data_IF_760830648379
#
_entry.id   IF_760830648379
#
_cell.length_a   1.000
_cell.length_b   1.000
_cell.length_c   1.000
_cell.angle_alpha   90.00
_cell.angle_beta   90.00
_cell.angle_gamma   90.00
#
_symmetry.space_group_name_H-M   'P 1'
#
loop_
_entity.id
_entity.type
_entity.pdbx_description
1 polymer ?
#
# COMPACT_ATOMS: atom_id res chain seq x y z
N UNK A 1 17.63 13.98 7.06
CA UNK A 1 16.86 15.23 7.70
C UNK A 1 17.09 14.92 8.59
N UNK A 2 16.63 15.60 9.58
CA UNK A 2 16.61 16.05 11.21
C UNK A 2 15.80 15.72 12.12
N UNK A 3 16.02 15.38 13.04
CA UNK A 3 14.80 14.87 14.26
C UNK A 3 13.75 15.40 14.75
N UNK A 4 13.97 16.97 14.02
CA UNK A 4 13.07 18.37 13.95
C UNK A 4 12.19 18.27 13.27
N UNK A 5 12.87 18.25 12.07
CA UNK A 5 12.01 18.24 10.97
C UNK A 5 11.35 16.97 10.49
N UNK A 6 11.93 15.67 10.61
CA UNK A 6 11.14 14.59 10.73
C UNK A 6 9.81 14.68 11.51
N UNK A 7 9.68 15.58 12.72
CA UNK A 7 8.67 15.31 13.55
C UNK A 7 7.58 16.67 13.02
N UNK A 8 8.04 17.41 12.63
CA UNK A 8 7.25 18.27 11.52
C UNK A 8 6.98 17.36 10.11
N UNK A 9 7.19 17.11 9.53
CA UNK A 9 6.66 15.97 8.43
C UNK A 9 5.48 15.19 9.15
N UNK A 10 5.89 14.46 10.06
CA UNK A 10 4.30 13.35 10.81
C UNK A 10 3.59 14.64 11.17
N UNK A 11 3.83 15.85 11.31
CA UNK A 11 2.57 16.56 12.30
C UNK A 11 1.65 17.15 10.78
N UNK A 12 2.49 17.50 9.89
CA UNK A 12 1.80 17.81 8.42
C UNK A 12 1.20 16.43 8.02
N UNK A 13 1.41 15.63 7.60
CA UNK A 13 1.37 14.48 7.28
C UNK A 13 -0.13 14.24 8.12
N UNK A 14 -0.20 14.20 9.50
CA UNK A 14 -1.50 13.92 10.38
C UNK A 14 -2.54 14.81 9.83
N UNK A 15 -2.47 16.04 10.23
CA UNK A 15 -3.31 17.41 9.61
C UNK A 15 -3.57 17.06 8.28
N UNK A 16 -3.13 16.86 7.27
CA UNK A 16 -3.76 16.03 5.80
C UNK A 16 -4.20 15.29 5.65
N UNK A 17 -3.91 13.87 6.92
CA UNK A 17 -4.55 12.46 6.45
C UNK A 17 -6.31 13.17 7.51
N UNK A 18 -6.54 13.64 8.11
CA UNK A 18 -7.39 14.19 9.06
C UNK A 18 -8.35 15.33 9.21
N UNK A 19 -7.29 15.93 8.47
CA UNK A 19 -8.04 17.34 8.20
C UNK A 19 -8.42 18.48 9.74
N UNK A 20 -7.64 18.17 10.58
CA UNK A 20 -7.66 18.69 11.89
C UNK A 20 -6.28 18.87 12.61
N UNK A 21 -6.10 19.19 13.75
CA UNK A 21 -4.88 19.89 13.66
C UNK A 21 -4.47 21.05 13.63
N UNK A 22 -3.20 20.99 14.87
CA UNK A 22 -2.56 22.17 14.14
C UNK A 22 -0.91 21.89 14.41
N UNK A 23 -0.06 22.81 13.32
CA UNK A 23 1.63 22.44 13.14
C UNK A 23 2.10 23.53 14.44
N UNK A 24 2.62 22.66 15.06
CA UNK A 24 3.78 22.99 16.33
C UNK A 24 5.13 23.39 15.97
N UNK A 25 5.52 24.25 15.65
CA UNK A 25 7.02 24.63 14.93
C UNK A 25 7.58 25.41 16.07
N UNK A 26 8.96 25.07 16.58
CA UNK A 26 9.45 26.00 17.86
C UNK A 26 10.08 27.13 16.83
N UNK A 27 10.41 26.66 15.57
CA UNK A 27 11.03 28.07 14.56
C UNK A 27 10.03 28.30 13.04
N UNK A 28 10.18 29.36 12.63
CA UNK A 28 9.33 28.75 11.39
C UNK A 28 10.67 28.20 10.28
N UNK A 29 10.02 27.82 9.80
CA UNK A 29 10.50 26.75 8.36
C UNK A 29 11.22 27.37 7.35
N UNK A 30 12.49 27.25 7.37
CA UNK A 30 13.33 27.91 6.06
C UNK A 30 13.31 27.82 4.48
N UNK A 31 13.20 27.82 3.72
CA UNK A 31 13.08 27.26 2.21
C UNK A 31 13.64 25.92 1.78
N UNK A 32 14.71 25.76 2.53
CA UNK A 32 15.54 24.56 2.18
C UNK A 32 14.90 23.18 2.96
N UNK A 33 14.08 23.80 4.19
CA UNK A 33 13.52 23.09 5.19
C UNK A 33 12.44 22.18 4.25
N UNK A 34 11.36 23.20 3.55
CA UNK A 34 10.29 23.09 3.25
C UNK A 34 10.40 22.33 1.77
N UNK A 35 12.06 22.51 0.74
CA UNK A 35 12.52 21.66 0.13
C UNK A 35 12.46 20.33 0.29
N UNK A 36 13.13 19.99 1.76
CA UNK A 36 13.14 18.38 2.43
C UNK A 36 11.70 17.87 2.15
N UNK A 37 11.35 18.54 2.92
CA UNK A 37 10.02 17.91 3.26
C UNK A 37 9.38 17.85 2.06
N UNK A 38 8.92 18.77 1.15
CA UNK A 38 8.76 18.46 -0.29
C UNK A 38 9.20 17.24 -0.75
N UNK A 39 10.79 16.76 -0.84
CA UNK A 39 11.47 15.64 -1.11
C UNK A 39 10.92 14.30 -0.62
N UNK A 40 11.32 14.34 0.67
CA UNK A 40 10.65 13.12 1.53
C UNK A 40 9.20 12.81 1.34
N UNK A 41 8.04 13.94 0.72
CA UNK A 41 6.76 13.98 0.37
C UNK A 41 6.46 12.93 -0.34
N UNK A 42 7.13 13.53 -1.53
CA UNK A 42 7.67 12.73 -3.09
C UNK A 42 7.70 11.32 -2.97
N UNK A 43 9.25 11.18 -2.30
CA UNK A 43 9.89 9.97 -2.02
C UNK A 43 8.72 8.74 -0.80
N UNK A 44 8.06 9.41 -0.70
CA UNK A 44 7.05 8.26 0.31
C UNK A 44 5.53 8.47 -0.23
N UNK A 45 5.53 9.01 -1.80
CA UNK A 45 4.44 9.52 -2.48
C UNK A 45 3.01 10.40 -1.35
N UNK A 46 3.48 10.81 -0.30
CA UNK A 46 2.31 11.40 0.38
C UNK A 46 2.50 13.32 -0.01
N UNK A 47 2.92 13.28 -0.97
CA UNK A 47 2.75 14.62 -1.03
C UNK A 47 1.50 15.00 -1.27
N UNK A 48 0.43 15.06 -2.00
CA UNK A 48 -1.07 14.89 -1.91
C UNK A 48 -1.71 15.12 -0.54
N UNK A 49 -1.29 14.20 0.07
CA UNK A 49 -1.59 14.30 1.35
C UNK A 49 -1.21 15.20 2.44
N UNK A 50 0.00 15.89 2.24
CA UNK A 50 0.56 17.07 2.86
C UNK A 50 -0.09 18.14 2.27
N UNK A 51 -0.38 17.96 0.61
CA UNK A 51 -1.72 19.69 0.78
C UNK A 51 -2.12 19.65 1.04
N UNK A 52 -3.24 18.64 1.46
CA UNK A 52 -4.79 19.01 2.11
C UNK A 52 -4.41 19.28 3.43
N UNK A 53 -3.27 19.18 4.18
CA UNK A 53 -3.53 19.42 5.02
C UNK A 53 -3.06 21.36 5.31
N UNK A 54 -2.67 22.06 4.02
CA UNK A 54 -2.62 23.31 3.87
C UNK A 54 -3.79 24.03 4.45
N UNK A 55 -4.86 24.08 4.39
CA UNK A 55 -6.01 25.13 4.52
C UNK A 55 -6.60 24.81 6.35
N UNK A 56 -5.24 23.99 6.80
CA UNK A 56 -5.07 23.80 8.25
C UNK A 56 -3.73 24.65 8.77
N UNK A 57 -3.14 25.65 8.28
CA UNK A 57 -2.04 26.16 8.81
C UNK A 57 -2.42 27.37 8.89
N UNK A 58 -1.28 28.23 9.39
CA UNK A 58 -1.48 29.61 9.30
C UNK A 58 -0.53 30.05 8.71
N UNK A 59 -1.16 31.65 7.88
CA UNK A 59 0.16 31.90 6.66
C UNK A 59 1.80 31.76 6.95
N UNK A 60 1.86 32.09 7.85
CA UNK A 60 3.68 32.03 8.26
C UNK A 60 4.18 30.56 8.53
N UNK A 61 3.01 29.49 8.54
CA UNK A 61 3.69 28.50 8.72
C UNK A 61 3.48 27.27 7.08
N UNK A 62 2.83 28.33 6.11
CA UNK A 62 2.72 27.48 4.83
C UNK A 62 4.70 27.77 3.84
N UNK A 63 4.49 26.98 3.04
CA UNK A 63 5.44 27.31 2.36
C UNK A 63 5.43 28.62 1.90
N UNK A 64 6.90 28.72 1.05
CA UNK A 64 6.95 30.08 0.52
C UNK A 64 5.97 30.15 -1.23
N UNK A 65 5.27 31.28 -1.20
CA UNK A 65 4.45 31.27 -2.40
C UNK A 65 4.37 30.70 -3.63
N UNK A 66 6.02 30.50 -4.20
CA UNK A 66 6.69 29.73 -5.41
C UNK A 66 7.03 28.60 -5.43
N UNK A 67 7.18 27.76 -3.84
CA UNK A 67 7.19 26.60 -3.67
C UNK A 67 5.72 25.79 -3.68
N UNK A 68 4.70 26.96 -2.90
CA UNK A 68 3.57 26.65 -3.08
C UNK A 68 2.17 26.56 -4.47
N UNK A 69 3.32 27.34 -5.64
CA UNK A 69 2.55 26.86 -6.67
C UNK A 69 3.09 25.82 -7.56
N UNK A 70 4.31 25.24 -7.40
CA UNK A 70 4.70 24.08 -7.73
C UNK A 70 4.30 23.11 -7.37
N UNK A 71 3.87 23.06 -5.81
CA UNK A 71 3.08 21.80 -5.22
C UNK A 71 1.32 21.68 -6.35
N UNK A 72 1.16 22.94 -6.10
CA UNK A 72 -0.30 22.51 -7.38
C UNK A 72 -0.34 21.65 -8.38
N UNK A 73 0.55 22.39 -9.13
CA UNK A 73 1.25 21.77 -10.58
C UNK A 73 1.13 20.50 -10.15
N UNK A 74 1.80 19.71 -9.15
CA UNK A 74 2.01 18.37 -8.64
C UNK A 74 0.69 18.13 -8.67
N UNK A 75 -0.31 18.62 -7.71
CA UNK A 75 -1.42 17.89 -7.84
C UNK A 75 -2.82 17.67 -8.62
N UNK A 76 -2.44 18.90 -9.24
CA UNK A 76 -3.39 18.51 -10.21
C UNK A 76 -2.51 17.55 -11.76
N UNK A 77 -1.47 17.21 -11.96
CA UNK A 77 -0.93 16.12 -12.15
C UNK A 77 -1.38 14.54 -11.56
N UNK A 78 -1.30 14.82 -10.36
CA UNK A 78 -1.98 13.83 -9.48
C UNK A 78 -3.34 13.38 -9.95
N UNK A 79 -4.30 14.32 -9.80
CA UNK A 79 -5.73 14.80 -9.97
C UNK A 79 -6.28 14.01 -11.70
N UNK A 80 -5.58 14.66 -12.44
CA UNK A 80 -5.36 14.01 -13.87
C UNK A 80 -5.31 12.62 -13.78
N UNK A 81 -3.89 11.69 -13.33
CA UNK A 81 -3.61 10.73 -13.26
C UNK A 81 -4.43 9.80 -13.12
N UNK A 82 -5.30 10.33 -11.52
CA UNK A 82 -6.59 9.35 -11.00
C UNK A 82 -7.49 9.30 -11.90
N UNK A 83 -8.08 10.28 -12.17
CA UNK A 83 -9.12 10.30 -13.02
C UNK A 83 -8.84 9.51 -14.26
N UNK A 84 -7.96 9.54 -14.97
CA UNK A 84 -7.49 8.72 -15.61
C UNK A 84 -7.33 6.83 -15.46
N UNK A 85 -7.00 6.94 -14.46
CA UNK A 85 -6.64 5.51 -13.56
C UNK A 85 -8.35 5.37 -13.21
N UNK A 86 -9.58 6.25 -13.33
CA UNK A 86 -10.92 5.77 -12.38
C UNK A 86 -11.51 5.37 -13.53
N UNK A 87 -11.33 6.11 -14.73
CA UNK A 87 -11.92 5.64 -16.69
C UNK A 87 -11.34 4.04 -16.42
N UNK A 88 -10.22 4.08 -16.68
CA UNK A 88 -9.75 2.69 -17.21
C UNK A 88 -9.99 1.75 -15.80
N UNK A 89 -10.49 1.62 -14.64
CA UNK A 89 -10.68 0.79 -13.70
C UNK A 89 -12.57 0.88 -14.17
N UNK A 90 -13.32 1.55 -14.84
CA UNK A 90 -14.70 1.20 -14.91
C UNK A 90 -14.48 0.80 -16.29
N UNK A 91 -13.97 1.37 -17.13
CA UNK A 91 -14.02 0.34 -17.97
C UNK A 91 -13.53 -1.32 -18.66
N UNK A 92 -12.59 -1.51 -17.46
CA UNK A 92 -11.82 -2.54 -17.78
C UNK A 92 -13.07 -3.61 -16.53
N UNK A 93 -13.33 -3.19 -15.58
CA UNK A 93 -14.66 -3.73 -14.64
C UNK A 93 -15.84 -4.17 -15.43
N UNK A 94 -16.34 -3.10 -16.14
CA UNK A 94 -17.32 -3.71 -17.28
C UNK A 94 -17.02 -4.42 -18.42
N UNK A 95 -15.97 -4.17 -18.92
CA UNK A 95 -15.58 -5.63 -19.89
C UNK A 95 -15.44 -6.29 -19.40
N UNK A 96 -14.55 -6.82 -18.53
CA UNK A 96 -14.87 -8.43 -17.71
C UNK A 96 -16.11 -8.94 -17.26
N UNK A 97 -16.62 -7.71 -16.60
CA UNK A 97 -17.83 -8.09 -16.49
C UNK A 97 -19.27 -8.63 -17.36
N UNK A 98 -19.35 -8.38 -18.64
CA UNK A 98 -19.62 -8.33 -19.88
C UNK A 98 -19.22 -9.48 -20.35
N UNK A 99 -18.11 -10.22 -19.80
CA UNK A 99 -17.61 -11.97 -20.10
C UNK A 99 -17.64 -12.17 -19.08
N UNK A 100 -19.01 -12.64 -18.29
CA UNK A 100 -18.75 -13.27 -17.27
C UNK A 100 -17.71 -13.25 -16.09
N UNK A 101 -16.84 -12.54 -16.19
CA UNK A 101 -15.77 -12.79 -15.18
C UNK A 101 -16.46 -11.73 -14.27
N UNK A 102 -15.86 -12.16 -12.92
CA UNK A 102 -15.99 -11.26 -12.08
C UNK A 102 -14.87 -10.73 -11.46
N UNK A 103 -14.74 -9.38 -11.76
CA UNK A 103 -13.39 -9.00 -11.21
C UNK A 103 -13.72 -8.39 -9.88
N UNK A 104 -12.60 -8.40 -9.27
CA UNK A 104 -11.94 -7.84 -7.31
C UNK A 104 -11.31 -6.79 -7.89
N UNK A 105 -11.45 -5.44 -7.62
CA UNK A 105 -10.35 -4.13 -7.19
C UNK A 105 -9.64 -4.41 -6.10
N UNK A 106 -8.13 -4.84 -6.38
CA UNK A 106 -7.69 -4.83 -4.44
C UNK A 106 -6.95 -3.68 -4.78
N UNK A 107 -6.55 -2.78 -3.42
CA UNK A 107 -6.14 -1.78 -3.10
C UNK A 107 -5.78 -0.62 -3.82
N UNK A 108 -4.89 -0.03 -4.05
CA UNK A 108 -5.17 0.93 -5.09
C UNK A 108 -6.08 2.14 -5.03
N UNK A 109 -7.12 2.46 -5.93
CA UNK A 109 -8.43 3.38 -5.98
C UNK A 109 -9.56 2.69 -5.40
N UNK A 110 -9.25 1.50 -5.04
CA UNK A 110 -10.27 1.10 -3.87
C UNK A 110 -10.39 1.65 -2.54
N UNK A 111 -8.97 1.40 -2.28
CA UNK A 111 -8.54 2.35 -1.06
C UNK A 111 -8.39 4.11 -0.88
N UNK A 112 -8.46 4.65 -2.55
CA UNK A 112 -8.31 6.10 -2.61
C UNK A 112 -9.31 6.17 -2.01
N UNK A 113 -10.88 6.06 -2.58
CA UNK A 113 -11.86 6.03 -2.03
C UNK A 113 -12.23 6.80 -0.24
N UNK A 114 -11.59 5.95 0.54
CA UNK A 114 -11.38 6.26 2.24
C UNK A 114 -10.54 7.44 2.69
N UNK A 115 -10.09 8.35 1.76
CA UNK A 115 -9.10 9.41 2.00
C UNK A 115 -10.17 10.41 1.52
N UNK A 116 -10.04 11.81 2.46
CA UNK A 116 -10.52 13.09 2.60
C UNK A 116 -10.61 13.54 1.08
N UNK A 117 -9.46 13.75 0.69
CA UNK A 117 -9.62 13.28 -0.75
C UNK A 117 -9.03 12.24 -1.56
N UNK A 118 -9.83 11.54 -2.27
CA UNK A 118 -9.15 10.81 -3.33
C UNK A 118 -8.47 10.79 -4.38
N UNK A 119 -8.76 11.50 -4.69
CA UNK A 119 -8.04 12.31 -5.92
C UNK A 119 -6.31 13.03 -5.85
N UNK A 120 -5.86 12.94 -4.69
CA UNK A 120 -4.84 13.40 -4.02
C UNK A 120 -3.98 12.34 -4.05
N UNK A 121 -4.55 11.33 -3.13
CA UNK A 121 -3.85 10.49 -3.15
C UNK A 121 -2.97 9.90 -4.76
N UNK A 122 -1.65 9.85 -4.26
CA UNK A 122 -0.67 9.32 -5.21
C UNK A 122 -0.92 8.10 -5.80
N UNK A 123 -1.37 7.37 -7.11
CA UNK A 123 -1.84 6.05 -7.11
C UNK A 123 -0.68 5.17 -7.88
N UNK A 124 -0.70 4.01 -8.09
CA UNK A 124 0.20 3.11 -8.23
C UNK A 124 -0.35 1.86 -9.98
N UNK A 125 -0.23 0.98 -9.40
CA UNK A 125 -0.82 0.27 -11.09
C UNK A 125 -2.64 0.22 -10.63
N UNK A 126 -3.04 -0.64 -11.46
CA UNK A 126 -4.43 -1.88 -10.88
C UNK A 126 -4.50 -2.79 -10.93
N UNK A 127 -4.73 -3.64 -9.44
CA UNK A 127 -4.55 -4.65 -8.98
C UNK A 127 -5.89 -5.25 -9.38
N UNK A 128 -6.24 -6.10 -10.44
CA UNK A 128 -7.19 -7.17 -10.46
C UNK A 128 -6.95 -8.59 -9.63
N UNK A 129 -7.76 -8.68 -8.67
CA UNK A 129 -7.99 -10.65 -8.79
C UNK A 129 -9.22 -10.62 -9.09
N UNK A 130 -10.18 -12.05 -9.43
CA UNK A 130 -10.77 -13.17 -10.11
C UNK A 130 -11.32 -13.82 -9.22
N UNK A 131 -12.62 -13.94 -9.36
CA UNK A 131 -13.49 -15.02 -8.86
C UNK A 131 -13.59 -16.22 -9.76
N UNK A 132 -13.77 -17.58 -9.25
CA UNK A 132 -13.26 -18.62 -9.83
C UNK A 132 -12.12 -19.16 -10.68
N UNK A 133 -12.77 -19.56 -12.32
CA UNK A 133 -11.64 -18.92 -13.51
C UNK A 133 -11.45 -17.98 -14.33
N UNK A 134 -11.99 -17.02 -13.53
CA UNK A 134 -12.31 -15.75 -14.35
C UNK A 134 -10.68 -15.23 -14.37
N UNK A 135 -9.19 -16.06 -13.77
CA UNK A 135 -8.38 -15.10 -14.10
C UNK A 135 -7.62 -15.92 -15.25
N UNK A 136 -8.07 -16.97 -15.52
CA UNK A 136 -7.96 -18.14 -16.77
C UNK A 136 -8.83 -17.10 -18.07
N UNK A 137 -9.89 -16.80 -17.99
CA UNK A 137 -10.33 -15.87 -18.83
C UNK A 137 -9.95 -14.79 -19.45
N UNK A 138 -9.51 -14.11 -18.18
CA UNK A 138 -9.03 -12.56 -18.18
C UNK A 138 -7.46 -13.01 -19.29
N UNK A 139 -6.69 -13.68 -18.97
CA UNK A 139 -5.44 -13.98 -19.66
C UNK A 139 -6.07 -14.96 -21.07
N UNK A 140 -7.01 -15.36 -21.30
CA UNK A 140 -7.19 -15.54 -22.37
C UNK A 140 -7.67 -14.80 -23.64
N UNK A 141 -8.45 -13.54 -23.07
CA UNK A 141 -8.71 -12.75 -23.70
C UNK A 141 -7.39 -11.78 -23.79
N UNK A 142 -5.99 -11.33 -22.74
CA UNK A 142 -5.09 -10.65 -23.31
C UNK A 142 -4.84 -11.13 -24.18
N UNK A 143 -4.81 -12.48 -24.65
CA UNK A 143 -4.01 -13.31 -25.92
C UNK A 143 -4.87 -13.53 -27.12
N UNK A 144 -5.99 -13.35 -27.18
CA UNK A 144 -7.41 -13.07 -28.27
C UNK A 144 -7.09 -12.02 -28.72
N UNK A 145 -6.99 -10.53 -27.76
CA UNK A 145 -6.85 -9.42 -28.40
C UNK A 145 -5.36 -9.36 -28.68
N UNK A 146 -4.84 -10.23 -28.48
CA UNK A 146 -2.82 -9.69 -28.75
C UNK A 146 -2.47 -8.78 -28.05
N UNK A 147 -3.00 -8.79 -26.86
CA UNK A 147 -1.97 -7.74 -25.93
C UNK A 147 -0.96 -7.97 -25.14
N UNK A 148 -0.02 -7.42 -25.49
CA UNK A 148 1.22 -7.84 -24.79
C UNK A 148 1.58 -7.68 -23.40
N UNK A 149 1.38 -9.13 -22.84
CA UNK A 149 1.66 -9.07 -21.46
C UNK A 149 3.03 -10.03 -20.61
N UNK A 150 3.18 -10.12 -19.58
CA UNK A 150 4.84 -10.87 -19.18
C UNK A 150 4.00 -11.46 -18.03
N UNK A 151 4.16 -12.87 -17.42
CA UNK A 151 4.36 -13.63 -16.50
C UNK A 151 5.50 -12.44 -15.51
N UNK A 152 4.83 -12.58 -13.96
CA UNK A 152 5.57 -11.83 -13.37
C UNK A 152 5.67 -12.86 -12.07
N UNK A 153 6.69 -13.16 -11.56
CA UNK A 153 6.82 -13.47 -9.71
C UNK A 153 6.04 -13.36 -8.81
N UNK A 154 5.46 -13.94 -8.33
CA UNK A 154 4.56 -13.82 -7.29
C UNK A 154 3.23 -14.51 -7.80
N UNK A 155 3.26 -15.01 -9.02
CA UNK A 155 1.66 -15.84 -9.33
C UNK A 155 1.12 -14.40 -10.32
N UNK A 156 1.34 -13.80 -10.54
CA UNK A 156 0.71 -12.69 -11.55
C UNK A 156 1.61 -12.93 -12.66
N UNK A 157 0.15 -11.73 -13.58
CA UNK A 157 1.48 -11.12 -14.96
C UNK A 157 0.63 -9.52 -14.69
N UNK A 158 1.43 -9.09 -15.90
CA UNK A 158 1.59 -7.76 -15.95
C UNK A 158 1.38 -7.17 -17.27
N UNK A 159 0.74 -5.79 -17.47
CA UNK A 159 0.11 -5.44 -19.13
C UNK A 159 0.53 -3.66 -18.87
N UNK A 160 0.18 -3.45 -20.12
CA UNK A 160 -0.30 -1.32 -20.40
C UNK A 160 -1.52 -1.84 -20.48
N UNK A 161 -2.71 -1.07 -20.16
CA UNK A 161 -3.91 -0.88 -20.83
C UNK A 161 -4.13 0.89 -21.17
N UNK A 162 -4.14 1.42 -21.96
CA UNK A 162 -4.53 2.77 -22.15
C UNK A 162 -3.42 3.66 -21.89
N UNK A 163 -2.03 2.91 -21.45
CA UNK A 163 -1.35 3.70 -20.66
C UNK A 163 -1.53 3.97 -19.22
N UNK A 164 -2.39 2.81 -18.41
CA UNK A 164 -1.71 2.60 -17.31
C UNK A 164 -1.50 1.07 -17.07
N UNK A 165 -0.15 1.06 -15.91
CA UNK A 165 -0.27 -0.55 -15.71
C UNK A 165 -1.33 -1.32 -14.84
N UNK A 166 -1.45 -2.45 -15.32
CA UNK A 166 -2.27 -3.73 -14.62
C UNK A 166 -1.77 -4.80 -14.52
N UNK A 167 -1.95 -5.22 -13.27
CA UNK A 167 -1.56 -6.43 -12.83
C UNK A 167 -3.02 -7.60 -13.20
N UNK A 168 -3.21 -8.49 -12.86
CA UNK A 168 -3.94 -9.40 -12.63
C UNK A 168 -3.03 -10.70 -11.84
N UNK A 169 -3.16 -10.73 -10.11
CA UNK A 169 -3.38 -11.71 -9.47
C UNK A 169 -4.55 -12.77 -9.43
N UNK A 170 -3.32 -13.93 -9.41
CA UNK A 170 -4.19 -15.48 -9.41
C UNK A 170 -4.39 -15.29 -7.43
N UNK A 171 -4.14 -15.12 -7.16
CA UNK A 171 -4.35 -15.06 -5.52
C UNK A 171 -4.60 -13.65 -4.81
N UNK A 172 -5.68 -14.00 -4.15
CA UNK A 172 -6.24 -12.76 -3.32
C UNK A 172 -5.18 -12.16 -2.25
N UNK A 173 -4.20 -12.99 -1.54
CA UNK A 173 -3.27 -12.53 -0.35
C UNK A 173 -1.79 -12.57 -0.85
N UNK A 174 -1.20 -11.65 -0.62
CA UNK A 174 0.46 -11.47 -0.64
C UNK A 174 1.09 -12.42 0.41
N UNK A 175 0.64 -13.48 1.02
CA UNK A 175 1.35 -14.65 1.79
C UNK A 175 2.32 -15.38 0.91
N UNK A 176 3.54 -15.03 1.59
CA UNK A 176 4.60 -15.93 1.37
C UNK A 176 4.11 -17.26 1.78
N UNK A 177 4.18 -17.34 2.90
CA UNK A 177 3.96 -18.92 3.61
C UNK A 177 2.51 -19.69 2.61
N UNK A 178 3.33 -20.71 1.96
CA UNK A 178 2.36 -22.19 1.36
C UNK A 178 1.87 -22.35 2.94
N UNK A 179 1.95 -22.63 3.86
CA UNK A 179 1.30 -23.08 4.82
C UNK A 179 -0.06 -22.59 5.44
N UNK A 180 -0.43 -21.39 4.67
CA UNK A 180 -1.72 -20.62 4.76
C UNK A 180 -2.44 -20.64 3.67
N UNK A 181 -2.01 -21.13 2.84
CA UNK A 181 -2.68 -21.65 1.45
C UNK A 181 -4.41 -22.13 1.75
N UNK A 182 -4.33 -22.86 2.30
CA UNK A 182 -5.87 -23.60 3.01
C UNK A 182 -6.88 -22.29 3.34
N UNK A 183 -6.40 -22.05 4.53
CA UNK A 183 -6.89 -21.49 5.85
C UNK A 183 -7.37 -19.98 4.61
N UNK A 184 -6.95 -19.58 3.94
CA UNK A 184 -6.73 -18.55 2.98
C UNK A 184 -7.74 -18.77 1.84
N UNK A 185 -7.91 -19.64 1.14
CA UNK A 185 -8.63 -20.28 0.79
C UNK A 185 -9.93 -20.80 1.14
N UNK A 186 -10.17 -21.15 2.75
CA UNK A 186 -11.68 -21.31 2.72
C UNK A 186 -11.99 -19.93 3.68
N UNK A 187 -10.78 -18.83 3.78
CA UNK A 187 -11.26 -17.50 4.31
C UNK A 187 -12.19 -17.09 3.21
N UNK A 188 -11.57 -16.61 1.65
CA UNK A 188 -12.13 -16.14 0.86
C UNK A 188 -13.26 -16.73 -0.06
N UNK A 189 -13.49 -18.02 0.83
CA UNK A 189 -14.85 -18.69 -0.51
C UNK A 189 -15.83 -18.32 1.32
N UNK A 190 -16.10 -18.14 2.49
CA UNK A 190 -16.27 -17.40 3.89
C UNK A 190 -16.77 -16.77 3.18
N UNK A 191 -16.48 -15.13 2.95
CA UNK A 191 -16.59 -13.73 2.77
C UNK A 191 -17.30 -13.70 1.24
N UNK A 192 -17.37 -14.79 0.42
CA UNK A 192 -17.63 -14.44 -0.92
C UNK A 192 -19.07 -13.93 -1.66
N UNK A 193 -19.87 -14.62 -0.52
CA UNK A 193 -21.74 -14.09 -0.94
C UNK A 193 -21.55 -12.11 0.08
N UNK A 194 -20.70 -11.94 0.45
CA UNK A 194 -21.05 -10.41 1.36
C UNK A 194 -19.87 -9.39 0.10
N UNK A 195 -20.46 -9.06 -0.17
CA UNK A 195 -20.30 -7.88 -1.74
C UNK A 195 -20.04 -6.47 -1.55
N UNK A 196 -18.86 -5.88 -1.11
CA UNK A 196 -18.39 -4.44 -0.68
C UNK A 196 -17.98 -3.74 -2.16
N UNK A 197 -18.85 -2.76 -2.42
CA UNK A 197 -19.03 -2.26 -3.64
C UNK A 197 -18.53 -0.65 -3.73
N UNK A 198 -18.12 0.18 -4.42
CA UNK A 198 -17.77 1.68 -4.14
C UNK A 198 -17.78 1.79 -6.04
N UNK A 199 -18.19 3.22 -5.93
CA UNK A 199 -19.12 3.52 -7.34
C UNK A 199 -17.55 4.82 -7.53
N UNK A 200 -16.94 4.06 -8.97
CA UNK A 200 -15.79 4.68 -9.56
C UNK A 200 -16.44 4.89 -10.96
N UNK A 201 -16.50 6.29 -11.72
CA UNK A 201 -16.70 6.88 -12.79
C UNK A 201 -18.54 6.31 -13.07
N UNK A 202 -19.34 6.19 -12.36
CA UNK A 202 -20.72 5.56 -12.35
C UNK A 202 -20.79 4.32 -12.48
N UNK A 203 -19.45 3.15 -12.37
CA UNK A 203 -19.71 1.81 -12.33
C UNK A 203 -19.87 1.47 -10.86
N UNK A 204 -20.12 0.58 -10.62
CA UNK A 204 -20.13 -0.35 -9.30
C UNK A 204 -18.82 -1.38 -9.31
N UNK A 205 -17.98 -0.90 -8.64
CA UNK A 205 -16.62 -1.67 -8.95
C UNK A 205 -16.26 -2.83 -7.57
N UNK A 206 -16.44 -3.82 -7.49
CA UNK A 206 -15.90 -4.95 -6.40
C UNK A 206 -14.95 -5.02 -6.01
N UNK A 207 -15.19 -4.91 -4.57
CA UNK A 207 -13.93 -5.00 -3.80
C UNK A 207 -14.34 -6.04 -2.75
N UNK A 208 -12.72 -6.67 -2.09
CA UNK A 208 -13.51 -7.40 -1.03
C UNK A 208 -13.94 -6.62 0.22
N UNK A 209 -14.44 -7.93 1.14
CA UNK A 209 -15.33 -6.96 2.15
C UNK A 209 -14.42 -6.54 3.22
N UNK A 210 -14.45 -5.14 3.99
CA UNK A 210 -13.57 -4.67 4.98
C UNK A 210 -12.50 -5.19 5.44
N UNK A 211 -12.81 -6.91 6.33
CA UNK A 211 -11.57 -7.54 6.60
C UNK A 211 -10.81 -8.19 5.97
N UNK A 212 -11.67 -8.45 4.63
CA UNK A 212 -10.24 -8.87 3.74
C UNK A 212 -9.79 -7.31 3.20
N UNK A 213 -10.00 -6.36 2.86
CA UNK A 213 -9.13 -5.36 2.62
C UNK A 213 -8.07 -5.16 3.90
N UNK A 214 -8.27 -5.32 4.71
CA UNK A 214 -7.79 -4.87 5.69
C UNK A 214 -6.74 -5.52 5.69
N UNK A 215 -6.67 -7.44 5.61
CA UNK A 215 -5.73 -8.15 5.73
C UNK A 215 -5.00 -7.83 4.35
N UNK A 216 -5.28 -7.93 2.84
CA UNK A 216 -4.62 -7.77 2.13
C UNK A 216 -3.91 -5.81 1.85
N UNK A 217 -4.16 -4.75 2.46
CA UNK A 217 -3.34 -4.43 2.63
C UNK A 217 -2.21 -4.27 3.68
N UNK A 218 -2.08 -4.78 4.69
CA UNK A 218 -1.75 -4.83 5.77
C UNK A 218 -0.47 -5.70 5.17
N UNK A 219 -0.96 -7.22 4.82
CA UNK A 219 -0.13 -8.20 4.20
C UNK A 219 1.15 -7.71 2.92
N UNK A 220 0.09 -6.67 2.59
CA UNK A 220 1.25 -5.87 1.09
C UNK A 220 2.50 -5.28 2.06
N UNK A 221 1.84 -4.61 2.86
CA UNK A 221 2.93 -3.79 3.24
C UNK A 221 3.88 -4.48 4.71
N UNK A 222 3.65 -5.56 4.80
CA UNK A 222 5.02 -6.61 5.47
C UNK A 222 5.83 -7.21 4.82
N UNK A 223 5.18 -7.42 3.24
CA UNK A 223 5.65 -8.17 2.18
C UNK A 223 6.78 -7.50 2.20
N UNK A 224 6.41 -6.07 1.30
CA UNK A 224 7.42 -5.06 0.82
C UNK A 224 8.32 -4.70 2.22
N UNK A 225 8.27 -4.82 3.90
CA UNK A 225 9.34 -4.69 4.26
C UNK A 225 9.66 -5.57 4.57
N UNK A 226 9.15 -6.61 4.41
CA UNK A 226 10.58 -8.04 4.08
C UNK A 226 11.57 -7.87 3.29
N UNK A 227 11.07 -7.68 2.01
CA UNK A 227 12.03 -7.39 0.55
C UNK A 227 12.72 -6.18 0.71
N UNK A 228 12.21 -5.29 0.45
CA UNK A 228 13.02 -3.98 0.51
C UNK A 228 13.14 -2.40 1.38
N UNK A 229 11.99 -2.99 1.28
CA UNK A 229 10.71 -1.59 2.06
C UNK A 229 9.66 -1.17 1.11
N UNK A 230 9.08 0.08 1.98
CA UNK A 230 7.96 0.78 1.35
C UNK A 230 7.69 2.30 2.27
N UNK A 231 6.19 2.65 0.92
CA UNK A 231 6.42 4.07 1.21
C UNK A 231 5.77 4.30 2.77
N UNK A 232 5.69 5.77 3.19
CA UNK A 232 4.21 5.90 3.88
C UNK A 232 2.94 5.90 3.39
N UNK A 233 2.52 6.61 2.34
CA UNK A 233 1.10 5.71 1.43
C UNK A 233 0.74 4.61 2.28
N UNK A 234 1.59 3.40 1.89
CA UNK A 234 0.89 2.22 2.47
C UNK A 234 0.41 2.34 3.28
N UNK A 235 1.46 2.59 5.04
CA UNK A 235 0.77 2.57 5.95
C UNK A 235 -0.53 4.21 6.35
N UNK A 236 -0.63 5.32 5.28
CA UNK A 236 -1.78 5.58 4.88
C UNK A 236 -2.87 5.11 4.86
N UNK A 237 -2.73 4.44 3.21
CA UNK A 237 -3.82 3.66 3.16
C UNK A 237 -4.18 2.76 4.25
N UNK A 238 -3.21 2.12 4.95
CA UNK A 238 -4.05 1.47 5.95
C UNK A 238 -4.95 1.91 7.34
N UNK A 239 -4.23 3.38 7.37
CA UNK A 239 -4.72 4.06 8.62
C UNK A 239 -6.46 4.36 8.08
N UNK A 240 -6.55 4.95 7.41
CA UNK A 240 -7.32 5.68 6.64
C UNK A 240 -8.37 4.32 6.34
N UNK A 241 -8.17 3.57 5.93
CA UNK A 241 -8.87 1.69 5.77
C UNK A 241 -9.44 1.27 7.22
N UNK A 242 -8.73 1.68 8.41
CA UNK A 242 -9.05 1.18 9.99
C UNK A 242 -10.07 2.34 10.21
N UNK A 243 -9.89 3.84 9.63
CA UNK A 243 -10.72 4.28 10.39
C UNK A 243 -11.91 4.47 9.46
N UNK A 244 -11.67 3.98 8.38
CA UNK A 244 -13.28 3.88 7.62
C UNK A 244 -14.56 2.65 7.49
N UNK A 245 -13.48 1.65 7.98
CA UNK A 245 -14.41 0.72 8.17
C UNK A 245 -14.31 0.10 9.73
N UNK A 246 -14.07 0.51 10.44
CA UNK A 246 -14.20 0.43 11.89
C UNK A 246 -15.35 0.13 12.57
N UNK A 247 -16.18 0.60 11.52
CA UNK A 247 -18.27 0.48 12.30
C UNK A 247 -18.58 -0.91 11.60
N UNK A 248 -17.88 -1.33 10.45
CA UNK A 248 -18.47 -2.75 9.54
C UNK A 248 -17.69 -3.45 9.90
N UNK A 249 -16.75 -4.03 10.42
CA UNK A 249 -15.46 -4.87 10.89
C UNK A 249 -16.49 -6.10 11.70
N UNK A 250 -15.86 -7.07 12.09
CA UNK A 250 -16.25 -7.82 13.10
C UNK A 250 -14.69 -7.93 13.63
N UNK A 251 -14.40 -7.11 14.56
CA UNK A 251 -13.59 -7.58 15.46
C UNK A 251 -12.71 -8.65 15.98
N UNK A 252 -13.45 -9.10 16.46
CA UNK A 252 -12.92 -10.76 16.94
C UNK A 252 -12.71 -11.54 15.66
N UNK A 253 -13.20 -11.44 14.55
CA UNK A 253 -13.29 -12.42 13.22
C UNK A 253 -11.80 -11.91 12.70
N UNK A 254 -11.23 -10.66 12.71
CA UNK A 254 -10.21 -9.64 11.94
C UNK A 254 -8.82 -10.38 12.84
N UNK A 255 -9.35 -9.80 14.76
CA UNK A 255 -8.34 -10.75 15.40
C UNK A 255 -7.45 -12.22 15.15
N UNK A 256 -8.99 -12.76 14.47
CA UNK A 256 -8.72 -14.57 14.77
C UNK A 256 -8.15 -14.23 13.67
N UNK A 257 -8.35 -13.96 12.31
CA UNK A 257 -7.64 -13.62 11.43
C UNK A 257 -6.05 -13.64 11.03
N UNK A 258 -5.83 -12.65 11.96
CA UNK A 258 -4.12 -11.97 12.37
C UNK A 258 -3.34 -13.46 13.01
N UNK A 259 -4.35 -13.95 13.93
CA UNK A 259 -3.81 -15.31 14.70
C UNK A 259 -3.17 -16.25 14.16
N UNK A 260 -4.19 -16.38 13.35
CA UNK A 260 -4.34 -17.95 12.28
C UNK A 260 -3.38 -17.55 10.99
N UNK A 261 -3.36 -16.36 10.67
CA UNK A 261 -2.30 -16.12 9.53
C UNK A 261 -1.21 -15.98 10.00
N UNK A 262 -0.77 -15.87 11.43
CA UNK A 262 0.49 -15.80 11.71
C UNK A 262 1.28 -14.39 12.09
N UNK A 263 0.55 -13.45 11.51
CA UNK A 263 1.30 -12.17 11.92
C UNK A 263 0.67 -11.24 12.57
N UNK A 264 -0.27 -11.59 13.85
CA UNK A 264 -0.70 -10.70 14.56
C UNK A 264 0.69 -10.17 15.52
N UNK A 265 1.44 -10.56 15.79
CA UNK A 265 2.80 -9.88 16.65
C UNK A 265 3.14 -8.52 15.79
N UNK A 266 3.44 -9.16 14.37
CA UNK A 266 3.31 -7.77 13.37
C UNK A 266 2.61 -6.51 13.08
N UNK A 267 1.43 -7.39 13.77
CA UNK A 267 -0.02 -6.36 13.50
C UNK A 267 -0.16 -5.29 14.58
N UNK A 268 0.43 -5.72 15.83
CA UNK A 268 0.61 -4.43 16.68
C UNK A 268 1.12 -3.88 16.87
N UNK A 269 3.41 -4.05 15.70
CA UNK A 269 4.01 -3.21 15.71
C UNK A 269 3.23 -2.11 14.82
N UNK A 270 2.42 -2.33 13.56
CA UNK A 270 1.64 -1.53 12.77
C UNK A 270 0.65 -0.39 13.38
N UNK A 271 -0.31 -1.26 14.26
CA UNK A 271 -0.97 -0.89 14.98
C UNK A 271 -0.64 0.47 15.44
N UNK A 272 0.62 0.48 16.78
CA UNK A 272 1.32 1.29 17.32
C UNK A 272 1.89 2.38 16.44
N UNK A 273 2.58 2.22 15.09
CA UNK A 273 2.60 3.00 14.56
C UNK A 273 1.96 3.87 13.83
N UNK A 274 0.88 3.40 13.20
CA UNK A 274 -0.36 3.69 12.87
C UNK A 274 -1.15 4.64 13.65
N UNK A 275 -1.37 4.66 15.35
CA UNK A 275 -1.95 5.40 15.94
C UNK A 275 -0.91 6.52 16.58
N UNK A 276 0.79 6.03 16.80
CA UNK A 276 1.62 7.15 17.64
C UNK A 276 2.30 8.14 16.39
N UNK A 277 2.47 7.67 15.41
CA UNK A 277 3.14 8.16 14.15
C UNK A 277 1.81 8.91 13.14
N UNK A 278 0.77 8.07 12.61
CA UNK A 278 -0.37 8.84 11.94
C UNK A 278 -1.14 9.12 12.59
N UNK A 279 -1.54 9.29 13.14
CA UNK A 279 -2.73 9.91 14.34
C UNK A 279 -3.93 8.91 13.74
N UNK A 280 -3.95 7.54 14.24
CA UNK A 280 -5.14 7.28 13.99
C UNK A 280 -5.89 7.08 15.11
N UNK A 281 -7.13 7.35 15.50
CA UNK A 281 -7.75 7.14 16.76
C UNK A 281 -7.60 5.33 17.00
N UNK A 282 -7.22 5.86 18.19
CA UNK A 282 -7.24 4.45 19.04
C UNK A 282 -8.35 3.39 19.33
N UNK A 283 -9.41 3.81 19.10
CA UNK A 283 -10.74 3.65 19.19
C UNK A 283 -11.17 3.30 18.12
N UNK A 284 -10.62 3.14 16.86
CA UNK A 284 -10.69 2.80 15.16
C UNK A 284 -10.11 1.52 15.30
N UNK A 285 -9.18 1.08 16.11
CA UNK A 285 -8.41 -0.14 15.81
C UNK A 285 -9.30 -1.74 16.62
N UNK A 286 -9.14 -2.68 15.84
CA UNK A 286 -10.11 -3.82 15.90
C UNK A 286 -10.12 -4.40 17.66
N UNK A 287 -8.52 -4.16 18.21
CA UNK A 287 -8.03 -4.81 19.39
C UNK A 287 -7.03 -3.79 19.83
N UNK A 288 -6.13 -4.10 20.88
CA UNK A 288 -5.47 -3.28 21.73
C UNK A 288 -4.58 -3.95 20.87
N UNK A 289 -3.01 -2.72 21.14
CA UNK A 289 -1.68 -3.55 21.52
C UNK A 289 -0.88 -3.94 22.46
N UNK A 290 -0.09 -4.37 22.71
CA UNK A 290 0.98 -4.50 23.91
C UNK A 290 1.04 -3.14 24.05
N UNK A 291 1.17 -2.50 25.21
CA UNK A 291 2.19 -1.28 25.48
C UNK A 291 3.37 -1.35 25.32
N UNK A 292 4.29 -2.73 25.76
CA UNK A 292 5.94 -2.65 25.55
C UNK A 292 6.10 -2.85 24.06
N UNK A 293 5.30 -1.94 22.88
CA UNK A 293 5.35 -2.63 21.47
C UNK A 293 6.65 -1.70 21.08
N UNK A 294 7.95 -2.15 20.50
CA UNK A 294 8.78 -1.22 20.13
C UNK A 294 8.76 -1.00 18.56
N UNK A 295 8.65 0.06 18.07
CA UNK A 295 8.35 0.54 16.32
C UNK A 295 9.10 1.15 16.02
N UNK A 296 10.37 1.89 17.13
CA UNK A 296 11.24 2.86 16.34
C UNK A 296 12.42 2.26 15.44
N UNK A 297 12.78 0.80 15.71
CA UNK A 297 13.31 0.57 14.58
C UNK A 297 12.37 0.19 13.24
N UNK A 298 11.31 -0.34 13.22
CA UNK A 298 10.92 -0.29 11.87
C UNK A 298 9.99 1.08 11.55
N UNK A 299 9.96 2.41 12.21
CA UNK A 299 9.55 3.39 11.59
C UNK A 299 10.96 4.08 10.69
N UNK A 300 12.54 3.98 11.31
CA UNK A 300 13.51 4.40 11.19
C UNK A 300 13.75 3.52 9.88
N UNK A 301 12.85 2.07 9.65
CA UNK A 301 13.01 1.65 7.85
C UNK A 301 12.80 1.91 7.23
N UNK A 302 11.39 2.27 8.14
CA UNK A 302 10.18 3.20 6.80
C UNK A 302 10.75 4.44 6.09
N UNK A 303 11.13 5.19 7.17
CA UNK A 303 11.83 6.42 6.56
C UNK A 303 12.92 6.33 5.98
N UNK A 304 13.47 5.43 6.17
CA UNK A 304 15.33 5.22 5.30
C UNK A 304 14.66 5.16 3.65
N UNK A 305 14.12 3.76 4.09
CA UNK A 305 13.71 2.92 2.60
C UNK A 305 12.93 4.05 1.56
N UNK A 306 11.96 4.60 2.13
CA UNK A 306 11.02 5.31 0.69
C UNK A 306 10.17 4.26 0.59
N UNK A 307 9.00 4.44 -0.27
CA UNK A 307 8.68 3.72 -1.56
C UNK A 307 9.34 3.06 -2.43
N UNK A 308 8.93 1.85 -1.96
CA UNK A 308 10.02 0.14 -2.15
C UNK A 308 11.41 0.64 -2.45
N UNK A 309 12.19 1.46 -1.29
CA UNK A 309 13.52 1.36 -1.33
C UNK A 309 14.44 1.86 -2.40
N UNK A 310 13.46 2.25 -3.43
CA UNK A 310 14.31 3.13 -4.60
C UNK A 310 14.88 3.95 -4.07
N UNK A 311 15.54 5.21 -3.24
CA UNK A 311 15.28 6.42 -2.93
C UNK A 311 16.35 5.81 -1.28
N UNK A 312 16.57 4.74 -1.16
CA UNK A 312 17.06 4.55 0.20
C UNK A 312 19.14 4.46 -0.36
N UNK A 313 19.38 6.12 0.69
CA UNK A 313 20.49 6.16 -0.22
C UNK A 313 21.78 5.52 1.22
N UNK A 314 21.20 4.93 1.64
CA UNK A 314 22.18 3.57 2.43
C UNK A 314 22.81 2.56 1.57
N UNK A 315 21.98 2.42 0.15
CA UNK A 315 22.54 1.26 -0.60
C UNK A 315 23.21 2.45 -2.26
N UNK A 316 23.19 3.37 -2.05
CA UNK A 316 23.11 4.17 -3.49
C UNK A 316 24.90 3.86 -4.14
N UNK A 317 25.98 3.24 -2.89
CA UNK A 317 27.00 2.70 -3.39
C UNK A 317 27.07 1.35 -3.70
N UNK A 318 25.88 0.45 -3.56
CA UNK A 318 25.70 -0.74 -3.27
C UNK A 318 26.38 -1.43 -4.93
N UNK A 319 27.18 -2.64 -4.83
CA UNK A 319 27.30 -3.70 -5.62
C UNK A 319 25.33 -3.99 -6.47
N UNK A 320 25.69 -3.97 -6.95
CA UNK A 320 24.59 -4.43 -8.38
C UNK A 320 24.71 -6.01 -8.60
N UNK A 321 23.86 -6.79 -8.53
CA UNK A 321 24.22 -7.93 -8.72
C UNK A 321 23.34 -8.45 -9.67
N UNK A 322 23.84 -9.57 -10.70
CA UNK A 322 22.82 -9.95 -12.16
C UNK A 322 21.91 -10.52 -11.80
N UNK A 323 21.28 -11.08 -10.53
CA UNK A 323 20.25 -11.94 -9.20
C UNK A 323 18.94 -11.41 -9.17
N UNK A 324 19.29 -9.81 -8.79
CA UNK A 324 18.67 -8.81 -8.33
C UNK A 324 18.64 -7.49 -8.52
N UNK A 325 17.34 -6.69 -9.06
CA UNK A 325 17.20 -5.27 -9.37
C UNK A 325 18.19 -4.63 -8.64
N UNK A 326 18.24 -4.51 -7.35
CA UNK A 326 19.14 -3.30 -6.35
C UNK A 326 20.47 -3.65 -5.83
N UNK A 327 20.89 -2.60 -5.85
CA UNK A 327 22.28 -3.25 -5.09
C UNK A 327 22.42 -3.77 -3.52
N UNK A 328 22.86 -4.37 -3.48
CA UNK A 328 23.13 -5.54 -2.13
C UNK A 328 22.13 -5.68 -1.22
N UNK A 329 20.78 -6.14 -2.47
CA UNK A 329 19.90 -7.09 -2.38
C UNK A 329 20.36 -8.04 -1.41
N UNK A 330 20.99 -9.24 -1.09
CA UNK A 330 21.40 -10.31 -0.10
C UNK A 330 21.48 -9.70 1.36
N UNK A 331 22.30 -8.39 1.23
CA UNK A 331 22.58 -7.97 2.95
C UNK A 331 20.80 -7.26 3.48
N UNK A 332 20.43 -7.29 2.41
CA UNK A 332 18.99 -6.20 2.50
C UNK A 332 18.20 -7.29 2.85
N UNK A 333 17.93 -8.40 2.57
CA UNK A 333 16.94 -9.54 2.41
C UNK A 333 17.74 -10.19 3.82
N UNK A 334 19.00 -10.16 4.09
CA UNK A 334 19.39 -10.78 5.52
C UNK A 334 18.96 -10.01 6.67
N UNK A 335 19.61 -8.93 6.95
CA UNK A 335 19.11 -7.63 7.73
C UNK A 335 17.40 -7.82 8.09
N UNK A 336 16.83 -7.83 7.21
CA UNK A 336 15.51 -8.05 7.48
C UNK A 336 14.82 -9.02 7.75
N UNK A 337 15.31 -10.09 7.41
CA UNK A 337 14.75 -11.34 7.93
C UNK A 337 15.00 -11.56 9.52
N UNK A 338 16.41 -10.98 9.75
CA UNK A 338 16.49 -11.04 11.17
C UNK A 338 15.63 -10.29 12.29
N UNK A 339 15.08 -9.37 11.39
CA UNK A 339 14.54 -8.12 12.08
C UNK A 339 12.46 -8.85 12.34
N UNK A 340 12.15 -9.60 11.28
CA UNK A 340 10.97 -9.90 10.87
C UNK A 340 10.46 -11.08 11.43
N UNK A 341 11.72 -11.81 11.12
CA UNK A 341 11.08 -13.34 11.92
C UNK A 341 11.00 -13.37 13.55
N UNK A 342 10.56 -12.27 14.08
CA UNK A 342 10.02 -12.48 15.35
C UNK A 342 8.97 -12.14 16.10
N UNK A 343 8.39 -11.00 14.66
CA UNK A 343 7.16 -10.78 13.91
C UNK A 343 6.02 -11.64 13.05
N UNK A 344 6.38 -12.32 12.10
CA UNK A 344 6.00 -12.79 11.03
C UNK A 344 6.97 -14.16 10.25
N UNK A 345 7.22 -15.30 11.60
CA UNK A 345 8.25 -16.00 11.34
C UNK A 345 8.10 -16.83 9.93
N UNK A 346 7.03 -17.23 9.68
CA UNK A 346 6.52 -17.95 8.79
C UNK A 346 6.66 -17.52 7.33
N UNK A 347 6.57 -15.89 7.29
CA UNK A 347 6.31 -15.08 6.01
C UNK A 347 8.07 -14.72 6.25
N UNK A 348 8.76 -14.30 6.94
CA UNK A 348 10.20 -14.02 6.88
C UNK A 348 10.75 -15.44 6.12
N UNK A 349 10.62 -16.31 7.00
CA UNK A 349 11.40 -17.73 6.66
C UNK A 349 10.81 -18.18 4.97
N UNK A 350 9.50 -18.03 4.64
CA UNK A 350 9.16 -18.28 3.55
C UNK A 350 9.60 -17.57 2.02
N UNK A 351 9.70 -16.26 2.18
CA UNK A 351 10.07 -15.53 1.75
C UNK A 351 11.11 -15.36 0.90
N UNK A 352 12.67 -16.24 0.96
CA UNK A 352 13.72 -15.88 0.62
C UNK A 352 13.43 -17.20 -1.10
N UNK A 353 13.16 -18.33 -0.16
CA UNK A 353 12.35 -19.40 -1.22
C UNK A 353 11.25 -19.16 -2.20
N UNK A 354 10.31 -18.75 -1.73
CA UNK A 354 9.38 -18.22 -2.83
C UNK A 354 9.80 -17.07 -3.66
N UNK A 355 10.28 -16.51 -3.15
CA UNK A 355 11.00 -15.20 -4.61
C UNK A 355 11.75 -15.91 -5.15
N UNK A 356 12.39 -16.62 -4.88
CA UNK A 356 13.31 -17.59 -6.12
C UNK A 356 12.26 -19.00 -6.67
N UNK A 357 11.93 -19.38 -6.21
CA UNK A 357 11.15 -20.43 -6.91
C UNK A 357 9.60 -19.75 -7.43
N UNK A 358 9.12 -18.84 -7.39
CA UNK A 358 7.99 -18.13 -7.74
C UNK A 358 8.62 -17.53 -9.94
N UNK A 359 9.73 -17.26 -9.84
CA UNK A 359 10.37 -17.21 -11.03
C UNK A 359 10.40 -18.17 -11.82
N UNK A 360 10.47 -19.53 -11.56
CA UNK A 360 9.87 -21.15 -12.18
C UNK A 360 8.60 -21.36 -12.22
N UNK A 361 8.01 -21.35 -10.94
CA UNK A 361 6.67 -22.00 -11.20
C UNK A 361 5.61 -21.26 -10.98
N UNK A 362 5.65 -19.60 -11.02
CA UNK A 362 4.57 -19.11 -11.21
C UNK A 362 4.07 -18.13 -12.55
N UNK A 363 5.43 -18.91 -13.52
CA UNK A 363 4.58 -18.27 -14.98
C UNK A 363 3.68 -19.35 -15.48
N UNK A 364 2.57 -19.90 -15.82
CA UNK A 364 1.95 -20.57 -16.86
C UNK A 364 2.20 -21.28 -17.62
N UNK A 365 2.61 -22.54 -17.79
CA UNK A 365 2.89 -22.94 -19.22
C UNK A 365 2.30 -23.08 -19.96
N UNK A 366 1.74 -22.37 -21.05
CA UNK A 366 0.78 -22.01 -21.54
C UNK A 366 1.60 -22.70 -23.13
#
# INVERSE_FOLDING_TARGET
MDKQLKDIFFQLLRIGLWGEGKLVVKQSLTLDDWIKIQQHAINHTVEGIIYDGFPFLEEQQLPPTALRLKWAVRIDQIERHNEKMNQVIAEQFSLFTEMGIQPILQKGQGVASYYRNPSHRVSGDIDWCFEADGYKKARNFLKEKQIKFQDTAGFSLDYNWKGIHVEHHKRTFDFSSPLKKNYLKTLVRHYRDQQHVINVNNTQIHLLVPELQLLQVNIHILKHLIIYGIGLRQFCDSARLYYSVSSQINNTALLQIYKKTGILKWIHLLHKLLVENLGLPSDKLPFPYPENTEIEWMLDEVWYSGNFGFNDQRFEHGKKSKLFYRPDSPKRLWQNFRRYVKYAPQEAIAFPLIHTYSKFLGKDSD
#
